data_IF_608464240263
#
_entry.id   IF_608464240263
#
_cell.length_a   1.000
_cell.length_b   1.000
_cell.length_c   1.000
_cell.angle_alpha   90.00
_cell.angle_beta   90.00
_cell.angle_gamma   90.00
#
_symmetry.space_group_name_H-M   'P 1'
#
loop_
_entity.id
_entity.type
_entity.pdbx_description
1 polymer ?
#
# COMPACT_ATOMS: atom_id res chain seq x y z
N UNK A 1 22.93 -6.52 0.75
CA UNK A 1 21.35 -7.60 0.40
C UNK A 1 20.63 -6.16 0.69
N UNK A 2 19.73 -6.07 -0.31
CA UNK A 2 18.09 -4.87 -0.42
C UNK A 2 17.37 -5.36 0.51
N UNK A 3 16.87 -4.42 1.67
CA UNK A 3 16.24 -4.99 3.16
C UNK A 3 14.97 -5.63 2.54
N UNK A 4 14.17 -6.66 2.54
CA UNK A 4 12.93 -7.06 1.83
C UNK A 4 12.48 -6.94 3.52
N UNK A 5 10.93 -7.05 3.72
CA UNK A 5 10.27 -6.46 4.62
C UNK A 5 8.37 -7.31 4.28
N UNK A 6 8.03 -8.06 5.65
CA UNK A 6 7.26 -8.78 5.35
C UNK A 6 5.81 -8.11 6.21
N UNK A 7 4.80 -7.44 5.28
CA UNK A 7 3.74 -7.19 5.57
C UNK A 7 2.37 -8.14 5.71
N UNK A 8 1.58 -8.31 6.69
CA UNK A 8 0.53 -9.10 6.99
C UNK A 8 -0.63 -8.28 7.09
N UNK A 9 -1.69 -8.32 6.44
CA UNK A 9 -3.08 -7.78 6.56
C UNK A 9 -3.95 -8.74 7.53
N UNK A 10 -4.92 -8.60 8.64
CA UNK A 10 -5.53 -9.63 8.75
C UNK A 10 -7.01 -8.98 8.18
N UNK A 11 -7.41 -8.06 8.20
CA UNK A 11 -8.52 -7.83 7.39
C UNK A 11 -8.63 -8.45 6.32
N UNK A 12 -7.51 -8.33 5.08
CA UNK A 12 -7.22 -8.94 3.92
C UNK A 12 -6.61 -10.81 3.85
N UNK A 13 -7.03 -11.21 5.27
CA UNK A 13 -5.89 -12.55 5.38
C UNK A 13 -4.64 -12.05 4.57
N UNK A 14 -3.93 -11.77 4.45
CA UNK A 14 -2.89 -11.70 3.40
C UNK A 14 -1.20 -11.52 3.57
N UNK A 15 -0.39 -11.94 3.30
CA UNK A 15 0.83 -11.94 3.43
C UNK A 15 1.86 -11.24 2.49
N UNK A 16 2.24 -10.42 2.19
CA UNK A 16 3.21 -9.86 1.11
C UNK A 16 4.71 -9.90 1.93
N UNK A 17 5.21 -9.76 0.42
CA UNK A 17 6.92 -9.93 0.77
C UNK A 17 7.00 -8.32 -0.19
N UNK A 18 7.64 -7.40 0.53
CA UNK A 18 7.54 -5.87 0.13
C UNK A 18 9.27 -6.00 -0.31
N UNK A 19 9.35 -5.73 -1.05
CA UNK A 19 11.17 -5.47 -1.33
C UNK A 19 11.70 -3.86 -0.71
N UNK A 20 13.24 -3.56 -1.11
CA UNK A 20 13.47 -2.30 0.18
C UNK A 20 13.22 -1.18 -1.18
N UNK A 21 12.62 -1.55 -2.61
CA UNK A 21 12.10 0.06 -2.95
C UNK A 21 10.37 -0.49 -3.18
N UNK A 22 9.90 -1.24 -1.54
CA UNK A 22 8.18 -1.08 -1.19
C UNK A 22 7.34 -2.18 -2.81
N UNK A 23 7.72 -2.71 -4.02
CA UNK A 23 7.24 -3.13 -4.62
C UNK A 23 6.83 -4.14 -3.69
N UNK A 24 5.65 -5.16 -4.21
CA UNK A 24 5.13 -6.09 -3.88
C UNK A 24 5.62 -7.26 -4.69
N UNK A 25 6.81 -8.23 -3.91
CA UNK A 25 7.22 -9.00 -5.02
C UNK A 25 6.22 -10.90 -4.81
N UNK A 26 5.74 -10.92 -4.28
CA UNK A 26 4.72 -11.61 -3.62
C UNK A 26 3.31 -11.73 -2.80
N UNK A 27 2.71 -11.94 -2.89
CA UNK A 27 1.25 -11.89 -2.23
C UNK A 27 0.95 -13.54 -2.19
N UNK A 28 0.76 -13.81 -0.95
CA UNK A 28 -0.04 -15.13 0.13
C UNK A 28 -1.38 -14.82 0.08
N UNK A 29 -2.01 -15.85 0.32
CA UNK A 29 -3.45 -16.02 1.11
C UNK A 29 -3.11 -16.65 2.48
N UNK A 30 -3.07 -16.73 4.03
CA UNK A 30 -2.96 -16.34 4.90
C UNK A 30 -4.39 -16.39 5.65
N UNK A 31 -4.36 -17.40 7.24
CA UNK A 31 -4.93 -17.45 8.00
C UNK A 31 -4.67 -17.02 9.22
N UNK A 32 -5.38 -15.98 9.62
CA UNK A 32 -4.74 -15.71 11.52
C UNK A 32 -5.73 -15.86 12.22
N UNK A 33 -5.91 -15.27 13.05
CA UNK A 33 -6.32 -15.65 14.40
C UNK A 33 -7.76 -15.80 14.20
N UNK A 34 -8.83 -16.44 14.43
CA UNK A 34 -9.89 -16.78 14.85
C UNK A 34 -10.70 -15.47 15.96
N UNK A 35 -9.71 -15.35 16.67
CA UNK A 35 -9.87 -14.35 17.75
C UNK A 35 -10.07 -12.86 17.47
N UNK A 36 -9.21 -12.68 16.39
CA UNK A 36 -8.71 -10.87 15.68
C UNK A 36 -7.48 -10.96 15.91
N UNK A 37 -7.19 -9.64 16.09
CA UNK A 37 -6.16 -8.60 16.35
C UNK A 37 -6.31 -8.41 18.34
N UNK A 38 -4.67 -8.88 18.45
CA UNK A 38 -4.59 -8.72 19.74
C UNK A 38 -3.16 -9.69 20.76
N UNK A 39 -2.72 -8.89 21.51
CA UNK A 39 -1.73 -9.05 21.36
C UNK A 39 -1.35 -9.86 22.95
N UNK A 40 -2.68 -9.53 24.29
CA UNK A 40 -2.41 -10.28 25.12
C UNK A 40 -1.85 -12.13 25.37
N UNK A 41 -1.17 -12.36 26.09
CA UNK A 41 -1.14 -13.73 26.66
C UNK A 41 -2.15 -14.49 26.83
N UNK A 42 -1.82 -15.91 26.38
CA UNK A 42 -3.35 -16.96 26.00
C UNK A 42 -4.68 -15.86 25.96
N UNK A 43 -4.83 -15.18 25.01
CA UNK A 43 -6.02 -14.52 24.52
C UNK A 43 -6.49 -15.20 23.11
N UNK A 44 -5.30 -15.85 22.22
CA UNK A 44 -5.35 -16.57 21.15
C UNK A 44 -5.42 -16.06 19.93
N UNK A 45 -5.71 -14.33 19.84
CA UNK A 45 -5.68 -13.13 19.28
C UNK A 45 -3.86 -13.15 18.37
N UNK A 46 -3.89 -12.88 17.21
CA UNK A 46 -2.73 -12.29 16.46
C UNK A 46 -2.49 -11.20 17.08
N UNK A 47 -0.81 -11.12 17.30
CA UNK A 47 -0.24 -9.83 17.93
C UNK A 47 -0.12 -8.64 16.38
N UNK A 48 -0.61 -7.57 16.45
CA UNK A 48 -0.32 -6.18 16.08
C UNK A 48 1.36 -5.54 16.05
N UNK A 49 1.33 -4.77 15.27
CA UNK A 49 2.42 -3.93 15.25
C UNK A 49 3.76 -4.57 14.79
N UNK A 50 4.81 -3.82 15.23
CA UNK A 50 6.84 -4.56 14.33
C UNK A 50 7.15 -5.61 14.83
N UNK A 51 7.29 -6.41 14.06
CA UNK A 51 8.09 -7.50 14.66
C UNK A 51 9.32 -7.97 13.51
N UNK A 52 9.83 -9.15 13.89
CA UNK A 52 10.93 -9.58 13.26
C UNK A 52 10.95 -11.14 13.21
N UNK A 53 11.77 -11.53 11.61
CA UNK A 53 11.82 -12.87 12.40
C UNK A 53 13.49 -13.14 13.02
N UNK A 54 12.50 -13.84 14.15
CA UNK A 54 13.94 -14.10 14.93
C UNK A 54 15.07 -15.21 14.64
N UNK A 55 13.92 -16.44 14.33
CA UNK A 55 14.78 -17.45 14.04
C UNK A 55 14.07 -18.38 12.35
N UNK A 56 14.39 -19.23 12.33
CA UNK A 56 14.04 -19.50 11.10
C UNK A 56 14.36 -21.19 11.53
N UNK A 57 13.02 -22.03 11.30
CA UNK A 57 13.24 -23.67 11.59
C UNK A 57 12.48 -24.40 11.07
N UNK A 58 13.13 -25.67 10.56
CA UNK A 58 12.73 -26.77 9.76
C UNK A 58 13.71 -26.62 8.10
N UNK A 59 14.50 -25.85 8.19
CA UNK A 59 15.78 -25.65 6.92
C UNK A 59 15.83 -26.82 6.27
N UNK A 60 16.25 -27.98 6.48
CA UNK A 60 16.65 -28.89 6.31
C UNK A 60 15.46 -30.42 6.33
N UNK A 61 14.02 -29.86 6.85
CA UNK A 61 13.07 -30.79 7.34
C UNK A 61 12.21 -31.16 5.68
N UNK A 62 12.03 -32.46 5.53
CA UNK A 62 10.81 -32.50 4.36
C UNK A 62 9.69 -31.65 4.62
N UNK A 63 8.92 -31.49 3.32
CA UNK A 63 7.85 -30.89 3.31
C UNK A 63 6.86 -31.73 3.90
N UNK A 64 6.02 -31.25 4.90
CA UNK A 64 4.96 -31.47 5.42
C UNK A 64 5.30 -32.40 6.81
N UNK A 65 6.89 -31.80 7.54
CA UNK A 65 7.22 -32.58 8.68
C UNK A 65 6.48 -31.43 9.74
N UNK A 66 6.00 -32.28 10.88
CA UNK A 66 4.93 -31.98 11.94
C UNK A 66 6.48 -31.51 13.03
N UNK A 67 6.04 -30.19 13.60
CA UNK A 67 6.36 -29.81 14.75
C UNK A 67 5.66 -29.67 15.95
N UNK A 68 6.88 -29.69 16.94
CA UNK A 68 5.84 -29.57 18.50
C UNK A 68 7.16 -29.00 19.32
N UNK A 69 6.98 -27.98 20.02
CA UNK A 69 7.65 -27.20 20.44
C UNK A 69 9.05 -26.61 19.93
N UNK A 70 8.67 -26.44 18.58
CA UNK A 70 10.07 -25.63 17.33
C UNK A 70 11.06 -27.10 16.98
N UNK A 71 10.66 -28.41 17.25
CA UNK A 71 11.37 -29.62 16.95
C UNK A 71 10.45 -30.77 15.96
N UNK A 72 11.12 -31.14 15.06
CA UNK A 72 10.72 -32.02 14.51
C UNK A 72 9.75 -33.30 15.13
N UNK A 73 9.06 -33.93 14.68
CA UNK A 73 8.13 -34.83 15.78
C UNK A 73 8.84 -36.41 15.12
N UNK A 74 8.89 -36.19 13.61
CA UNK A 74 9.14 -37.23 12.91
C UNK A 74 8.00 -37.89 12.05
N UNK A 75 6.75 -37.24 12.56
CA UNK A 75 5.68 -37.34 11.76
C UNK A 75 5.44 -36.46 10.53
N UNK A 76 5.25 -36.69 9.32
CA UNK A 76 4.73 -36.23 7.88
C UNK A 76 3.20 -36.22 7.91
N UNK A 77 2.78 -34.77 7.70
CA UNK A 77 1.55 -34.62 7.44
C UNK A 77 0.68 -35.24 6.39
N UNK A 78 -0.12 -35.88 6.39
CA UNK A 78 -1.08 -36.47 5.59
C UNK A 78 -2.81 -36.66 6.24
N UNK A 79 -3.52 -36.62 5.03
CA UNK A 79 -4.85 -36.29 5.53
C UNK A 79 -5.75 -37.29 6.39
N UNK A 80 -5.26 -39.14 6.27
CA UNK A 80 -5.49 -39.75 7.32
C UNK A 80 -4.24 -39.26 8.68
N UNK A 81 -3.59 -38.47 8.54
CA UNK A 81 -2.75 -38.83 10.07
C UNK A 81 -3.64 -36.99 10.78
N UNK A 82 -4.00 -36.02 10.00
CA UNK A 82 -5.48 -35.27 10.40
C UNK A 82 -6.37 -35.70 10.36
N UNK A 83 -6.92 -36.83 9.82
CA UNK A 83 -8.05 -37.49 10.33
C UNK A 83 -8.54 -38.43 11.63
N UNK A 84 -7.31 -38.65 12.17
CA UNK A 84 -6.72 -39.34 13.48
C UNK A 84 -6.89 -38.78 14.77
N UNK A 85 -6.44 -37.45 14.06
CA UNK A 85 -6.62 -36.10 15.67
C UNK A 85 -6.92 -35.08 15.07
N UNK A 86 -8.36 -35.03 14.89
CA UNK A 86 -9.38 -33.86 15.03
C UNK A 86 -8.96 -32.73 15.65
N UNK A 87 -8.95 -31.66 15.31
CA UNK A 87 -8.76 -30.52 16.00
C UNK A 87 -7.46 -30.28 16.39
N UNK A 88 -6.20 -30.93 16.40
CA UNK A 88 -4.79 -30.78 16.41
C UNK A 88 -4.78 -29.42 15.15
N UNK A 89 -3.86 -28.71 15.91
CA UNK A 89 -2.98 -27.31 15.50
C UNK A 89 -1.93 -27.70 15.00
N UNK A 90 -2.41 -27.78 13.86
CA UNK A 90 -1.21 -28.34 12.80
C UNK A 90 0.22 -27.77 12.94
N UNK A 91 1.41 -27.78 13.17
CA UNK A 91 2.34 -26.82 12.66
C UNK A 91 3.47 -27.54 11.90
N UNK A 92 3.32 -27.08 10.74
CA UNK A 92 4.08 -28.13 9.40
C UNK A 92 5.13 -26.88 8.88
N UNK A 93 6.34 -27.91 8.03
CA UNK A 93 7.00 -27.47 6.93
C UNK A 93 8.19 -26.85 7.16
N UNK A 94 7.92 -25.48 7.55
CA UNK A 94 8.97 -24.61 8.04
C UNK A 94 7.79 -23.35 9.23
N UNK A 95 8.92 -22.79 10.06
CA UNK A 95 8.49 -21.58 10.96
C UNK A 95 9.60 -21.02 11.00
N UNK A 96 8.64 -19.32 10.74
CA UNK A 96 9.47 -18.27 11.06
C UNK A 96 8.84 -18.10 12.50
N UNK A 97 9.54 -17.77 13.42
CA UNK A 97 9.13 -17.57 14.60
C UNK A 97 9.65 -15.64 15.00
N UNK A 98 8.49 -15.26 15.18
CA UNK A 98 8.38 -13.48 15.22
C UNK A 98 8.69 -13.38 16.59
N UNK A 99 9.93 -12.53 16.86
CA UNK A 99 9.30 -11.43 17.68
C UNK A 99 8.68 -9.97 17.85
N UNK A 100 8.41 -9.53 18.77
CA UNK A 100 7.93 -8.44 18.64
C UNK A 100 9.22 -7.88 18.72
N UNK A 101 8.74 -5.92 18.64
CA UNK A 101 9.99 -4.99 18.61
C UNK A 101 9.09 -3.67 19.21
N UNK A 102 8.14 -3.68 19.59
CA UNK A 102 7.19 -3.09 20.53
C UNK A 102 6.71 -2.95 22.00
N UNK A 103 7.72 -2.25 22.69
CA UNK A 103 7.63 -2.24 24.60
C UNK A 103 5.83 -2.29 25.00
N UNK A 104 5.68 -3.23 25.36
CA UNK A 104 4.46 -2.77 26.30
C UNK A 104 3.18 -2.99 25.14
N UNK A 105 3.56 -3.59 23.74
CA UNK A 105 2.84 -3.73 22.90
C UNK A 105 2.78 -4.83 22.31
N UNK A 106 4.02 -5.60 21.77
CA UNK A 106 4.14 -6.27 20.98
C UNK A 106 5.31 -7.38 21.89
N UNK A 107 6.27 -6.69 22.98
CA UNK A 107 7.35 -6.98 23.35
C UNK A 107 7.70 -6.85 24.97
N UNK A 108 7.95 -7.82 25.48
CA UNK A 108 7.97 -7.91 27.30
C UNK A 108 6.65 -7.86 27.85
N UNK A 109 6.66 -8.61 29.06
CA UNK A 109 5.19 -8.67 29.78
C UNK A 109 4.13 -9.59 29.31
N UNK A 110 3.25 -9.08 29.55
CA UNK A 110 1.89 -10.08 29.10
C UNK A 110 1.83 -10.00 27.76
N UNK A 111 2.59 -9.16 26.89
CA UNK A 111 2.17 -9.43 25.28
C UNK A 111 3.18 -9.69 24.50
N UNK A 112 3.71 -10.35 24.98
CA UNK A 112 5.58 -10.79 24.15
C UNK A 112 5.11 -11.51 23.00
N UNK A 113 5.49 -11.33 21.91
CA UNK A 113 4.51 -12.34 20.89
C UNK A 113 5.82 -13.42 20.83
N UNK A 114 6.72 -13.19 21.10
CA UNK A 114 8.15 -14.27 21.18
C UNK A 114 7.83 -15.74 22.42
N UNK A 115 7.31 -15.07 23.91
CA UNK A 115 6.93 -15.97 24.56
C UNK A 115 5.71 -16.41 24.37
N UNK A 116 4.44 -15.99 23.47
CA UNK A 116 3.63 -16.56 23.03
C UNK A 116 3.60 -17.15 21.92
N UNK A 117 4.66 -17.71 21.29
CA UNK A 117 4.93 -18.64 20.60
C UNK A 117 4.28 -18.44 18.64
N UNK A 118 4.23 -17.01 18.57
CA UNK A 118 3.79 -16.29 16.97
C UNK A 118 4.46 -16.89 16.10
N UNK A 119 4.17 -17.52 15.24
CA UNK A 119 4.51 -17.71 14.22
C UNK A 119 4.01 -17.62 12.79
N UNK A 120 4.71 -17.51 11.70
CA UNK A 120 4.57 -17.87 10.25
C UNK A 120 5.11 -19.36 10.29
N UNK A 121 4.00 -20.04 9.70
CA UNK A 121 4.23 -21.23 9.67
C UNK A 121 3.39 -22.37 8.62
N UNK A 122 3.50 -23.07 7.97
CA UNK A 122 3.02 -24.23 7.24
C UNK A 122 2.02 -24.86 7.82
N UNK A 123 0.50 -25.47 7.11
CA UNK A 123 -0.34 -26.19 7.59
C UNK A 123 -1.43 -26.73 6.52
N UNK A 124 -2.02 -27.65 7.25
CA UNK A 124 -2.40 -28.70 6.16
C UNK A 124 -3.19 -28.34 5.22
N UNK A 125 -3.74 -29.38 3.83
CA UNK A 125 -4.04 -28.76 2.83
C UNK A 125 -5.82 -28.65 3.01
N UNK A 126 -6.31 -29.30 3.80
CA UNK A 126 -7.35 -29.14 5.01
C UNK A 126 -8.22 -28.12 5.89
N UNK A 127 -6.80 -27.37 5.97
CA UNK A 127 -7.29 -25.70 6.54
C UNK A 127 -7.57 -24.90 5.06
N UNK A 128 -8.51 -24.39 5.70
CA UNK A 128 -8.78 -22.40 4.84
C UNK A 128 -7.72 -21.70 5.37
N UNK A 129 -7.56 -20.97 3.27
CA UNK A 129 -6.91 -19.66 3.60
C UNK A 129 -7.70 -18.60 3.37
N UNK A 130 -7.68 -16.84 3.33
CA UNK A 130 -8.43 -16.04 3.44
C UNK A 130 -9.49 -15.80 4.27
N UNK A 131 -9.63 -16.43 5.72
CA UNK A 131 -10.42 -16.81 6.35
C UNK A 131 -9.30 -16.74 7.74
N UNK A 132 -10.01 -16.02 8.66
CA UNK A 132 -9.13 -16.19 10.42
C UNK A 132 -9.75 -17.38 11.00
N UNK A 133 -8.96 -18.61 11.12
CA UNK A 133 -9.28 -19.47 11.83
C UNK A 133 -7.88 -20.20 12.78
N UNK A 134 -7.02 -19.78 12.44
CA UNK A 134 -5.96 -20.10 13.39
C UNK A 134 -6.28 -19.80 14.93
N UNK A 135 -5.21 -19.98 15.93
CA UNK A 135 -5.18 -19.80 17.09
C UNK A 135 -4.29 -18.69 17.46
N UNK A 136 -3.64 -17.88 16.93
CA UNK A 136 -2.84 -16.60 16.82
C UNK A 136 -1.55 -16.68 16.46
N UNK A 137 -1.28 -17.50 15.40
CA UNK A 137 -0.04 -17.75 14.83
C UNK A 137 -0.70 -17.35 13.22
N UNK A 138 -0.13 -17.46 12.42
CA UNK A 138 0.03 -17.12 10.77
C UNK A 138 -0.11 -18.19 10.34
N UNK A 139 -1.10 -19.27 9.65
CA UNK A 139 -0.99 -19.94 8.64
C UNK A 139 -0.94 -20.26 7.33
N UNK A 140 0.06 -20.60 6.66
CA UNK A 140 0.17 -20.60 4.98
C UNK A 140 0.10 -21.66 4.50
N UNK A 141 -0.04 -22.04 3.46
CA UNK A 141 -0.07 -23.01 2.53
C UNK A 141 1.82 -23.87 2.84
N UNK A 142 1.46 -24.83 2.80
CA UNK A 142 2.93 -25.65 3.28
C UNK A 142 4.36 -25.45 1.89
N UNK A 143 3.19 -25.19 0.02
CA UNK A 143 4.29 -24.56 -0.65
C UNK A 143 4.74 -23.13 -0.30
N UNK A 144 3.25 -22.61 0.02
CA UNK A 144 4.01 -20.81 0.35
C UNK A 144 4.73 -20.42 1.16
N UNK A 145 4.87 -21.37 2.84
CA UNK A 145 5.80 -21.03 3.46
C UNK A 145 7.27 -21.38 3.25
N UNK A 146 7.37 -22.70 2.35
CA UNK A 146 8.36 -22.91 2.00
C UNK A 146 9.05 -21.70 1.07
N UNK A 147 8.27 -21.27 -0.36
CA UNK A 147 9.16 -20.49 -1.06
C UNK A 147 9.44 -18.93 0.13
N UNK A 148 8.84 -18.67 0.31
CA UNK A 148 8.78 -17.08 1.59
C UNK A 148 9.64 -17.50 2.55
N UNK A 149 10.21 -18.95 2.94
CA UNK A 149 11.50 -19.02 3.56
C UNK A 149 12.40 -19.34 3.32
N UNK A 150 12.58 -19.80 1.73
CA UNK A 150 14.01 -19.43 0.88
C UNK A 150 14.01 -17.89 0.62
N UNK A 151 13.38 -17.24 0.58
CA UNK A 151 13.64 -15.88 -0.06
C UNK A 151 13.69 -15.09 1.46
N UNK A 152 13.60 -15.12 2.66
CA UNK A 152 13.79 -14.22 3.77
C UNK A 152 14.95 -14.63 5.08
N UNK A 153 15.65 -14.11 5.14
CA UNK A 153 16.34 -14.44 5.95
C UNK A 153 16.09 -14.16 7.59
N UNK A 154 16.44 -14.68 8.47
CA UNK A 154 16.66 -14.22 9.88
C UNK A 154 16.71 -12.33 10.03
N UNK A 155 16.06 -11.92 10.89
CA UNK A 155 16.05 -10.70 10.96
C UNK A 155 15.27 -9.85 10.11
N UNK A 156 14.63 -10.29 8.86
CA UNK A 156 13.89 -9.71 8.15
C UNK A 156 12.82 -9.02 9.39
N UNK A 157 11.75 -7.72 8.96
CA UNK A 157 11.17 -7.11 9.54
C UNK A 157 9.71 -7.37 9.31
N UNK A 158 9.04 -7.96 10.25
CA UNK A 158 7.25 -8.15 10.05
C UNK A 158 6.37 -7.11 10.50
N UNK A 159 5.25 -6.82 9.68
CA UNK A 159 4.48 -5.42 10.16
C UNK A 159 3.25 -6.39 10.35
N UNK A 160 2.43 -6.50 11.08
CA UNK A 160 1.10 -6.51 11.06
C UNK A 160 0.41 -6.05 11.60
N UNK A 161 -0.78 -5.54 10.82
CA UNK A 161 -1.68 -4.48 10.89
C UNK A 161 -3.10 -5.37 10.60
N UNK A 162 -4.10 -4.65 11.52
CA UNK A 162 -5.39 -5.16 11.20
C UNK A 162 -6.15 -4.62 9.64
N UNK A 163 -6.03 -3.41 9.24
CA UNK A 163 -6.69 -3.00 8.26
C UNK A 163 -6.00 -3.44 6.92
N UNK A 164 -6.68 -3.32 5.71
CA UNK A 164 -5.78 -3.40 4.37
C UNK A 164 -4.55 -2.84 4.34
N UNK A 165 -3.73 -3.53 3.26
CA UNK A 165 -2.85 -2.85 2.96
C UNK A 165 -2.67 -1.90 2.46
N UNK A 166 -2.83 -0.63 2.31
CA UNK A 166 -2.56 -0.21 1.76
C UNK A 166 -1.01 0.27 0.78
N UNK A 167 -1.15 -0.70 -0.01
CA UNK A 167 -0.05 -0.55 -1.08
C UNK A 167 0.54 0.98 -1.00
N UNK A 168 1.96 0.79 -0.35
CA UNK A 168 2.35 2.43 0.53
C UNK A 168 1.63 3.49 -0.46
N UNK A 169 0.60 3.95 0.28
CA UNK A 169 -0.16 5.12 -0.21
C UNK A 169 0.59 6.27 -0.82
N UNK A 170 0.50 6.41 -2.61
CA UNK A 170 2.08 7.56 -2.56
C UNK A 170 1.46 8.89 -1.87
N UNK A 171 2.99 9.12 -1.79
CA UNK A 171 3.29 10.98 -0.74
C UNK A 171 2.75 11.67 -2.11
N UNK A 172 1.68 12.42 -2.02
CA UNK A 172 1.73 13.78 -2.90
C UNK A 172 1.71 14.94 -2.04
N UNK A 173 2.66 15.69 -2.71
CA UNK A 173 3.34 17.39 -1.92
C UNK A 173 2.74 18.18 -2.73
N UNK A 174 2.30 19.45 -2.50
CA UNK A 174 2.55 20.41 -3.14
C UNK A 174 3.36 21.15 -3.13
N UNK A 175 4.25 21.14 -4.14
CA UNK A 175 5.47 22.06 -4.01
C UNK A 175 5.64 23.28 -5.05
N UNK A 176 6.76 24.17 -4.97
CA UNK A 176 7.00 24.94 -6.03
C UNK A 176 7.79 24.28 -7.19
N UNK A 177 8.01 24.84 -7.82
CA UNK A 177 9.17 24.70 -9.32
C UNK A 177 10.54 24.59 -8.40
N UNK A 178 11.01 25.47 -7.36
CA UNK A 178 12.77 25.09 -7.11
C UNK A 178 12.60 23.40 -6.72
N UNK A 179 11.37 23.11 -5.93
CA UNK A 179 11.76 21.45 -5.62
C UNK A 179 10.71 20.51 -6.51
N UNK A 180 10.28 21.15 -7.51
CA UNK A 180 9.58 20.28 -8.11
C UNK A 180 9.70 20.08 -9.20
N UNK A 181 10.60 20.67 -10.15
CA UNK A 181 11.11 20.75 -11.57
C UNK A 181 11.89 20.01 -11.77
N UNK A 182 12.80 19.45 -10.94
CA UNK A 182 13.80 18.62 -11.49
C UNK A 182 13.46 16.83 -11.21
N UNK A 183 11.89 16.71 -10.50
CA UNK A 183 11.22 15.64 -10.12
C UNK A 183 10.44 15.36 -11.08
N UNK A 184 9.67 16.20 -11.94
CA UNK A 184 8.56 16.40 -12.64
C UNK A 184 8.56 16.06 -14.10
N UNK A 185 9.65 16.66 -14.28
CA UNK A 185 9.80 17.00 -15.82
C UNK A 185 10.41 15.48 -16.54
N UNK A 186 11.17 14.76 -15.85
CA UNK A 186 10.91 13.22 -16.46
C UNK A 186 9.98 12.88 -17.11
N UNK A 187 8.95 12.75 -16.13
CA UNK A 187 7.93 12.22 -15.67
C UNK A 187 6.44 13.02 -16.92
N UNK A 188 6.69 14.26 -16.93
CA UNK A 188 6.23 15.02 -18.13
C UNK A 188 6.82 14.84 -19.90
N UNK A 189 7.95 14.27 -19.66
CA UNK A 189 8.60 14.10 -20.95
C UNK A 189 8.07 12.76 -21.55
N UNK A 190 8.13 11.58 -20.90
CA UNK A 190 7.48 10.69 -20.78
C UNK A 190 6.42 10.49 -21.03
N UNK A 191 5.41 10.87 -20.56
CA UNK A 191 3.59 10.92 -20.58
C UNK A 191 3.40 11.82 -22.15
N UNK A 192 3.69 13.10 -21.82
CA UNK A 192 3.31 14.10 -22.92
C UNK A 192 3.92 13.97 -23.90
N UNK A 193 5.22 14.12 -24.28
CA UNK A 193 6.23 13.64 -25.51
C UNK A 193 6.73 12.72 -26.04
N UNK A 194 6.49 11.46 -25.08
CA UNK A 194 6.73 10.13 -25.69
C UNK A 194 5.44 9.46 -26.15
N UNK A 195 4.62 9.71 -25.52
CA UNK A 195 3.27 8.49 -25.03
C UNK A 195 2.08 9.45 -25.88
N UNK A 196 2.23 10.66 -25.60
CA UNK A 196 0.75 11.37 -26.44
C UNK A 196 1.75 12.37 -27.70
N UNK A 197 2.99 12.30 -27.89
CA UNK A 197 3.57 13.37 -29.21
C UNK A 197 3.63 14.67 -28.94
N UNK A 198 3.32 15.18 -28.19
CA UNK A 198 3.19 16.69 -27.95
C UNK A 198 4.72 17.41 -27.89
N UNK A 199 4.73 18.27 -28.90
CA UNK A 199 6.42 18.43 -29.64
C UNK A 199 7.04 19.24 -27.76
N UNK A 200 8.12 18.50 -28.02
CA UNK A 200 9.30 18.81 -26.75
C UNK A 200 9.02 20.49 -26.19
N UNK A 201 9.07 21.06 -27.23
CA UNK A 201 8.86 22.38 -27.01
C UNK A 201 7.93 23.03 -26.42
N UNK A 202 6.85 22.40 -26.81
CA UNK A 202 5.36 23.36 -26.01
C UNK A 202 5.77 22.43 -24.56
N UNK A 203 6.29 21.65 -24.13
CA UNK A 203 5.78 20.98 -23.16
C UNK A 203 7.06 21.57 -21.92
N UNK A 204 7.89 22.57 -22.22
CA UNK A 204 8.45 23.19 -21.77
C UNK A 204 7.68 24.69 -21.35
N UNK A 205 7.17 25.15 -19.70
CA UNK A 205 6.58 26.15 -19.97
C UNK A 205 7.84 26.81 -19.00
N UNK A 206 8.23 28.56 -19.58
CA UNK A 206 8.52 29.44 -18.62
C UNK A 206 8.49 30.15 -17.33
N UNK A 207 6.31 29.60 -17.39
CA UNK A 207 5.98 30.11 -15.95
C UNK A 207 5.84 28.86 -15.43
N UNK A 208 6.23 27.83 -15.47
CA UNK A 208 6.28 26.82 -14.28
C UNK A 208 6.76 27.14 -13.29
N UNK A 209 8.06 28.33 -12.58
CA UNK A 209 8.47 28.92 -11.50
C UNK A 209 7.11 29.60 -11.01
N UNK A 210 6.32 30.35 -11.56
CA UNK A 210 4.56 30.56 -10.72
C UNK A 210 3.96 29.69 -10.52
N UNK A 211 4.00 28.69 -10.58
CA UNK A 211 2.57 27.59 -10.23
C UNK A 211 3.01 26.10 -9.33
N UNK A 212 1.74 26.13 -8.73
CA UNK A 212 1.80 24.76 -7.69
C UNK A 212 1.83 23.39 -8.10
N UNK A 213 3.26 22.46 -8.09
CA UNK A 213 2.94 21.55 -8.55
C UNK A 213 2.38 20.62 -7.59
N UNK A 214 1.66 19.25 -7.56
CA UNK A 214 1.71 18.20 -7.12
C UNK A 214 2.53 17.43 -7.35
N UNK A 215 3.34 16.19 -6.65
CA UNK A 215 4.14 15.54 -7.15
C UNK A 215 3.66 14.35 -6.58
N UNK A 216 3.90 13.38 -6.95
CA UNK A 216 2.92 12.14 -6.37
C UNK A 216 4.80 11.03 -6.38
N UNK A 217 4.64 10.43 -5.16
CA UNK A 217 5.75 9.36 -5.06
C UNK A 217 5.42 8.56 -4.12
N UNK A 218 6.12 7.24 -5.07
CA UNK A 218 5.66 5.65 -4.60
C UNK A 218 6.38 5.87 -2.97
N UNK A 219 6.83 4.55 -2.53
CA UNK A 219 7.69 4.18 -1.48
C UNK A 219 8.97 4.77 -1.36
N UNK A 220 9.56 4.70 -2.64
CA UNK A 220 10.90 4.89 -2.89
C UNK A 220 11.10 6.29 -3.20
N UNK A 221 10.38 6.76 -3.38
CA UNK A 221 10.48 8.33 -3.65
C UNK A 221 10.72 8.22 -5.48
N UNK A 222 10.31 7.56 -5.62
CA UNK A 222 10.04 7.23 -7.46
C UNK A 222 8.77 8.15 -8.39
N UNK A 223 9.02 9.33 -8.50
CA UNK A 223 7.75 9.57 -9.00
C UNK A 223 6.84 8.91 -9.95
N UNK A 224 6.08 8.88 -9.47
CA UNK A 224 4.86 8.02 -10.14
C UNK A 224 3.24 9.09 -11.04
N UNK A 225 3.22 10.20 -10.71
CA UNK A 225 2.50 10.82 -11.22
C UNK A 225 2.37 12.27 -10.70
N UNK A 226 2.10 13.15 -11.64
CA UNK A 226 2.16 15.01 -11.05
C UNK A 226 0.97 15.56 -11.83
N UNK A 227 0.75 16.87 -11.06
CA UNK A 227 -0.32 17.72 -12.10
C UNK A 227 0.01 18.86 -11.46
N UNK A 228 -0.50 20.11 -12.27
CA UNK A 228 0.12 21.49 -11.89
C UNK A 228 -1.39 22.16 -11.47
N UNK A 229 -1.48 23.19 -10.63
CA UNK A 229 -2.49 24.37 -10.51
C UNK A 229 -1.91 25.47 -10.82
N UNK A 230 -2.52 26.53 -11.47
CA UNK A 230 -2.37 28.02 -11.80
C UNK A 230 -2.69 28.92 -11.05
N UNK A 231 -2.55 30.18 -10.74
CA UNK A 231 -2.82 31.45 -9.82
C UNK A 231 -4.61 31.28 -10.15
N UNK A 232 -5.45 31.05 -11.33
CA UNK A 232 -6.15 31.13 -11.56
C UNK A 232 -7.39 29.86 -11.88
N UNK A 233 -6.72 29.11 -10.52
CA UNK A 233 -7.70 27.88 -10.51
C UNK A 233 -7.67 26.81 -11.42
N UNK A 234 -6.74 26.96 -12.66
CA UNK A 234 -6.49 25.98 -13.68
C UNK A 234 -5.87 24.74 -13.43
N UNK A 235 -6.25 23.60 -13.46
CA UNK A 235 -5.54 22.31 -13.17
C UNK A 235 -5.22 21.65 -14.81
N UNK A 236 -3.99 21.41 -14.77
CA UNK A 236 -3.38 21.00 -15.80
C UNK A 236 -2.07 20.46 -15.41
N UNK A 237 -1.30 19.72 -16.91
CA UNK A 237 -0.39 18.78 -16.31
C UNK A 237 -0.17 17.91 -16.15
N UNK A 238 -1.85 17.11 -15.98
CA UNK A 238 -2.09 15.52 -14.94
C UNK A 238 -1.56 14.73 -15.70
N UNK A 239 -1.06 13.39 -15.00
CA UNK A 239 0.09 12.63 -15.40
C UNK A 239 0.40 11.66 -14.42
N UNK A 240 0.09 10.75 -14.73
CA UNK A 240 0.11 8.87 -14.39
C UNK A 240 1.43 8.54 -15.05
N UNK A 241 2.55 7.64 -14.20
CA UNK A 241 3.50 6.68 -15.40
C UNK A 241 2.41 5.31 -15.38
N UNK A 242 2.84 5.14 -16.78
CA UNK A 242 1.75 3.66 -17.26
C UNK A 242 1.08 2.30 -16.36
N UNK A 243 2.84 2.29 -15.45
CA UNK A 243 2.39 1.13 -14.44
C UNK A 243 1.33 1.48 -13.21
N UNK A 244 1.87 2.53 -12.82
CA UNK A 244 0.26 3.38 -11.91
C UNK A 244 -1.06 3.46 -12.28
N UNK A 245 -1.40 4.00 -13.37
CA UNK A 245 -2.86 4.11 -14.07
C UNK A 245 -3.44 3.08 -13.90
N UNK A 246 -5.11 3.53 -13.61
CA UNK A 246 -6.04 2.81 -12.65
C UNK A 246 -5.87 2.02 -11.44
N UNK A 247 -5.09 3.06 -10.54
CA UNK A 247 -5.10 2.46 -9.01
C UNK A 247 -5.30 4.01 -8.58
N UNK A 248 -6.27 4.87 -8.77
CA UNK A 248 -6.50 5.82 -8.10
C UNK A 248 -5.94 7.36 -7.87
N UNK A 249 -4.14 6.75 -8.28
CA UNK A 249 -3.72 8.01 -8.12
C UNK A 249 -3.79 9.49 -8.81
N UNK A 250 -4.45 9.16 -9.98
CA UNK A 250 -5.07 10.52 -10.68
C UNK A 250 -6.03 11.06 -9.85
N UNK A 251 -6.90 10.73 -9.36
CA UNK A 251 -7.82 10.78 -8.65
C UNK A 251 -7.22 12.29 -7.19
N UNK A 252 -6.23 11.04 -6.91
CA UNK A 252 -5.89 11.74 -5.19
C UNK A 252 -5.04 12.85 -5.97
N UNK A 253 -4.12 12.92 -7.14
CA UNK A 253 -3.31 14.22 -7.46
C UNK A 253 -3.84 15.41 -7.41
N UNK A 254 -5.64 15.09 -8.86
CA UNK A 254 -6.52 15.81 -8.65
C UNK A 254 -7.35 16.78 -6.98
N UNK A 255 -7.91 16.09 -6.24
CA UNK A 255 -8.22 16.62 -5.07
C UNK A 255 -6.98 17.16 -4.06
N UNK A 256 -5.66 17.03 -3.85
CA UNK A 256 -4.53 17.40 -3.54
C UNK A 256 -4.48 19.11 -4.24
N UNK A 257 -4.32 19.12 -5.73
CA UNK A 257 -4.91 20.35 -6.12
C UNK A 257 -6.10 21.43 -5.69
N UNK A 258 -6.93 20.81 -5.76
CA UNK A 258 -8.19 20.97 -5.09
C UNK A 258 -8.35 21.29 -4.10
N UNK A 259 -7.88 20.91 -3.01
CA UNK A 259 -7.18 21.80 -1.56
C UNK A 259 -6.30 22.46 -1.17
N UNK A 260 -5.48 22.77 -2.49
CA UNK A 260 -4.51 24.00 -2.78
C UNK A 260 -5.23 24.96 -2.95
N UNK A 261 -5.93 24.57 -3.94
CA UNK A 261 -7.22 25.76 -4.76
C UNK A 261 -7.71 26.44 -3.29
N UNK A 262 -8.62 25.62 -2.78
CA UNK A 262 -9.91 25.53 -1.38
C UNK A 262 -8.80 27.24 -0.87
N UNK A 263 -6.93 26.46 -0.40
CA UNK A 263 -6.65 27.42 0.86
C UNK A 263 -6.36 28.59 0.30
N UNK A 264 -6.28 28.37 -1.20
CA UNK A 264 -5.96 29.79 -2.10
C UNK A 264 -7.41 30.68 -2.10
N UNK A 265 -8.32 30.18 -1.41
CA UNK A 265 -9.41 31.12 -1.55
C UNK A 265 -10.26 31.38 -2.46
N UNK A 266 -9.80 30.40 -3.40
CA UNK A 266 -11.07 29.90 -4.90
C UNK A 266 -12.10 29.56 -4.18
N UNK A 267 -12.95 30.23 -5.55
CA UNK A 267 -14.49 29.41 -5.59
C UNK A 267 -14.78 28.42 -6.57
N UNK A 268 -13.85 27.96 -7.02
CA UNK A 268 -14.07 27.23 -8.26
C UNK A 268 -12.76 26.46 -9.21
N UNK A 269 -12.63 25.15 -9.75
CA UNK A 269 -11.15 25.14 -10.31
C UNK A 269 -11.57 24.46 -11.67
N UNK A 270 -11.00 24.52 -12.76
CA UNK A 270 -11.41 24.76 -14.42
C UNK A 270 -10.63 24.09 -14.75
N UNK A 271 -10.64 23.20 -15.89
CA UNK A 271 -9.50 22.29 -16.92
C UNK A 271 -10.12 22.27 -18.30
N UNK A 272 -9.11 21.66 -19.30
CA UNK A 272 -9.67 21.58 -20.33
C UNK A 272 -8.97 20.13 -20.25
N UNK A 273 -9.82 19.22 -20.53
CA UNK A 273 -9.93 17.48 -20.47
C UNK A 273 -10.22 17.40 -21.39
N UNK A 274 -9.04 16.53 -22.12
CA UNK A 274 -8.81 15.77 -23.30
C UNK A 274 -10.18 14.97 -23.44
N UNK A 275 -10.90 14.85 -24.21
CA UNK A 275 -12.82 14.17 -24.56
C UNK A 275 -12.03 12.39 -23.41
N UNK A 276 -11.42 11.95 -23.66
CA UNK A 276 -11.20 10.52 -23.38
C UNK A 276 -10.48 10.59 -21.70
N UNK A 277 -10.40 11.72 -21.16
CA UNK A 277 -10.53 11.74 -19.48
C UNK A 277 -12.41 12.82 -19.42
N UNK A 278 -12.68 12.95 -19.88
CA UNK A 278 -14.23 13.27 -19.24
C UNK A 278 -14.94 12.61 -18.45
N UNK A 279 -14.51 11.21 -18.28
CA UNK A 279 -15.23 10.55 -17.66
C UNK A 279 -15.08 10.21 -16.10
N UNK A 280 -13.12 10.90 -16.29
CA UNK A 280 -12.41 10.60 -14.71
C UNK A 280 -12.97 11.87 -14.06
N UNK A 281 -12.83 13.27 -14.83
CA UNK A 281 -13.63 14.23 -14.45
C UNK A 281 -14.90 14.48 -13.82
N UNK A 282 -15.91 13.90 -14.63
CA UNK A 282 -17.31 13.97 -14.23
C UNK A 282 -17.15 13.14 -12.53
N UNK A 283 -16.73 12.27 -12.21
CA UNK A 283 -16.84 11.21 -11.34
C UNK A 283 -15.89 12.20 -9.92
N UNK A 284 -15.16 12.98 -10.48
CA UNK A 284 -14.51 14.27 -9.69
C UNK A 284 -15.48 15.49 -9.23
N UNK A 285 -16.54 15.42 -9.57
CA UNK A 285 -17.24 16.78 -9.76
C UNK A 285 -17.76 17.91 -10.04
N UNK A 286 -16.59 17.75 -11.39
CA UNK A 286 -16.51 18.23 -12.53
C UNK A 286 -17.61 18.31 -13.49
N UNK A 287 -18.24 19.53 -14.33
CA UNK A 287 -19.49 19.57 -15.15
C UNK A 287 -18.21 20.40 -15.86
N UNK A 288 -18.97 19.76 -17.48
CA UNK A 288 -18.58 20.38 -19.22
C UNK A 288 -18.85 21.96 -19.18
N UNK A 289 -18.40 22.43 -19.53
CA UNK A 289 -18.43 24.11 -19.83
C UNK A 289 -18.74 24.57 -21.22
N UNK A 290 -19.23 24.79 -21.94
CA UNK A 290 -18.64 25.11 -23.27
C UNK A 290 -18.58 24.31 -24.60
N UNK A 291 -18.22 24.46 -25.76
CA UNK A 291 -18.20 23.37 -26.63
C UNK A 291 -16.61 23.03 -26.68
N UNK A 292 -16.75 21.79 -27.25
CA UNK A 292 -15.53 20.73 -27.45
C UNK A 292 -14.66 21.61 -28.63
N UNK A 293 -13.17 21.66 -28.29
CA UNK A 293 -12.37 22.45 -28.90
C UNK A 293 -11.50 21.58 -29.28
N UNK A 294 -10.04 22.06 -30.12
CA UNK A 294 -9.12 21.21 -30.45
C UNK A 294 -7.69 22.02 -29.85
N UNK A 295 -6.85 21.75 -29.26
CA UNK A 295 -5.55 22.19 -28.57
C UNK A 295 -4.94 21.19 -29.19
N UNK A 296 -3.57 21.16 -29.35
CA UNK A 296 -2.18 20.34 -29.94
C UNK A 296 -2.91 19.45 -30.84
N UNK A 297 -3.48 19.26 -31.65
CA UNK A 297 -4.15 18.04 -32.40
C UNK A 297 -5.40 17.34 -31.85
N UNK A 298 -5.44 17.21 -30.48
CA UNK A 298 -6.38 16.55 -29.42
C UNK A 298 -7.36 17.36 -29.07
N UNK A 299 -9.07 16.87 -29.02
CA UNK A 299 -9.67 17.11 -28.51
C UNK A 299 -10.18 17.57 -26.77
N UNK A 300 -10.45 18.51 -26.54
CA UNK A 300 -11.04 19.09 -25.12
C UNK A 300 -11.82 19.24 -24.94
N UNK A 301 -12.90 19.09 -23.82
CA UNK A 301 -13.69 19.92 -23.16
C UNK A 301 -13.07 20.94 -21.65
N UNK A 302 -13.77 22.17 -22.35
CA UNK A 302 -13.31 22.84 -20.57
C UNK A 302 -14.86 21.67 -19.56
N UNK A 303 -13.67 21.87 -18.17
CA UNK A 303 -14.73 21.14 -17.27
C UNK A 303 -14.39 22.27 -15.89
N UNK A 304 -15.51 22.50 -15.32
CA UNK A 304 -15.47 23.18 -14.19
C UNK A 304 -15.95 22.67 -13.22
N UNK A 305 -15.33 22.82 -11.58
CA UNK A 305 -15.67 22.21 -10.49
C UNK A 305 -16.16 23.69 -9.60
N UNK A 306 -17.09 23.72 -8.78
CA UNK A 306 -17.32 25.05 -7.86
C UNK A 306 -16.91 24.10 -6.44
N UNK A 307 -16.34 25.29 -5.79
CA UNK A 307 -15.56 24.85 -4.41
C UNK A 307 -16.34 25.62 -3.50
N UNK A 308 -16.49 24.54 -2.17
CA UNK A 308 -17.70 25.13 -1.13
C UNK A 308 -16.54 25.86 -0.91
N UNK A 309 -17.73 27.26 0.19
CA UNK A 309 -16.97 28.46 0.71
C UNK A 309 -16.08 27.89 1.84
N UNK A 310 -14.77 28.30 2.01
CA UNK A 310 -14.19 28.16 3.49
C UNK A 310 -14.74 28.64 4.87
N UNK A 311 -14.98 26.93 5.76
CA UNK A 311 -15.48 27.55 6.57
C UNK A 311 -15.25 28.85 7.52
N UNK A 312 -15.70 29.83 7.96
CA UNK A 312 -15.02 31.39 8.50
C UNK A 312 -15.04 30.45 10.23
N UNK A 313 -13.77 29.88 10.90
CA UNK A 313 -13.67 29.41 12.24
C UNK A 313 -13.75 30.31 12.41
N UNK A 314 -14.63 31.36 13.27
CA UNK A 314 -15.02 31.89 14.34
C UNK A 314 -14.44 31.66 15.87
N UNK A 315 -12.99 31.76 15.86
CA UNK A 315 -11.97 32.60 17.02
C UNK A 315 -13.44 33.50 17.81
N UNK A 316 -14.05 33.24 18.47
CA UNK A 316 -14.67 34.15 19.13
C UNK A 316 -13.52 34.17 20.34
N UNK A 317 -13.41 35.86 20.37
CA UNK A 317 -13.12 36.78 21.19
C UNK A 317 -14.04 36.98 22.13
N UNK A 318 -13.67 35.52 23.20
CA UNK A 318 -13.97 35.68 24.61
C UNK A 318 -13.48 36.97 25.74
N UNK A 319 -14.05 37.99 26.14
CA UNK A 319 -13.32 39.10 27.19
C UNK A 319 -13.29 38.56 28.24
#
# INVERSE_FOLDING_TARGET
MNAMRIHVSIEEQALRLIAADGACIRRYAVSTALNGPGEIQDSGCTPRGRHRIRAKIGDAAPPGTVFRGRRPTGEIWSAELAGQSPGRDWILTRILWLSGCELGRNRLGKVDSMRRYIYIHGTGDDQPMGVPLSHGCIRMRSRDVLELFALVPAGTRVDIEEGRYAAHMPTIRILDWTEAGALVMPLREEVFVGEQGVPAELERDPNDPKYRHAVATDSDGRVIGTGRLLPNGHIGRMAVTADWRNRGIGGRILEALVAEAQRQGRSDVVLNAQISAVDFYLRHGFAPEGEVFVEAGIRHQTMRRKLPAAAISACGSGA
#
